data_IF_797262930493
#
_entry.id   IF_797262930493
#
_cell.length_a   1.000
_cell.length_b   1.000
_cell.length_c   1.000
_cell.angle_alpha   90.00
_cell.angle_beta   90.00
_cell.angle_gamma   90.00
#
_symmetry.space_group_name_H-M   'P 1'
#
loop_
_entity.id
_entity.type
_entity.pdbx_description
1 polymer ?
#
# COMPACT_ATOMS: atom_id res chain seq x y z
N UNK A 1 -21.29 35.89 14.40
CA UNK A 1 -20.12 35.20 13.18
C UNK A 1 -19.32 34.33 14.09
N UNK A 2 -19.47 32.85 13.39
CA UNK A 2 -18.01 32.15 13.11
C UNK A 2 -16.58 32.13 12.62
N UNK A 3 -16.06 32.77 13.55
CA UNK A 3 -14.30 32.69 12.77
C UNK A 3 -13.68 31.50 12.21
N UNK A 4 -13.64 31.74 10.86
CA UNK A 4 -13.25 30.56 9.88
C UNK A 4 -11.40 30.38 10.09
N UNK A 5 -11.02 29.23 10.88
CA UNK A 5 -9.87 28.89 11.30
C UNK A 5 -9.05 28.62 9.61
N UNK A 6 -8.54 30.30 9.21
CA UNK A 6 -7.29 29.77 7.76
C UNK A 6 -6.88 28.67 7.66
N UNK A 7 -6.70 27.29 8.77
CA UNK A 7 -6.18 25.95 8.38
C UNK A 7 -7.31 24.74 7.84
N UNK A 8 -8.26 25.47 8.65
CA UNK A 8 -9.30 23.91 8.53
C UNK A 8 -10.23 24.37 7.45
N UNK A 9 -10.43 22.88 6.76
CA UNK A 9 -11.56 22.37 5.69
C UNK A 9 -12.91 22.36 6.61
N UNK A 10 -14.18 22.81 6.87
CA UNK A 10 -15.39 22.15 6.95
C UNK A 10 -15.36 21.55 5.86
N UNK A 11 -16.07 20.39 6.21
CA UNK A 11 -16.37 19.21 5.46
C UNK A 11 -17.85 18.32 6.14
N UNK A 12 -18.69 18.39 5.20
CA UNK A 12 -19.78 17.69 6.12
C UNK A 12 -19.56 16.44 6.24
N UNK A 13 -20.34 15.87 7.52
CA UNK A 13 -19.60 14.53 7.94
C UNK A 13 -19.70 13.32 6.93
N UNK A 14 -21.30 13.38 6.59
CA UNK A 14 -21.43 12.22 5.43
C UNK A 14 -20.80 12.22 4.01
N UNK A 15 -20.22 13.33 3.70
CA UNK A 15 -19.06 13.76 2.75
C UNK A 15 -17.69 12.96 3.09
N UNK A 16 -16.94 13.64 4.19
CA UNK A 16 -16.11 13.15 4.81
C UNK A 16 -16.39 11.56 4.12
N UNK A 17 -17.23 11.05 5.16
CA UNK A 17 -17.56 9.41 5.23
C UNK A 17 -17.21 8.80 3.91
N UNK A 18 -18.08 8.98 3.11
CA UNK A 18 -17.95 8.69 1.71
C UNK A 18 -16.23 9.03 1.27
N UNK A 19 -15.75 9.48 1.08
CA UNK A 19 -14.51 9.35 0.61
C UNK A 19 -13.19 8.74 1.31
N UNK A 20 -13.39 8.40 2.90
CA UNK A 20 -13.00 7.25 3.40
C UNK A 20 -13.08 5.80 2.94
N UNK A 21 -14.70 5.32 2.75
CA UNK A 21 -15.05 4.34 2.10
C UNK A 21 -14.01 4.42 0.61
N UNK A 22 -14.31 5.62 -0.25
CA UNK A 22 -13.70 5.44 -1.59
C UNK A 22 -12.30 5.09 -1.81
N UNK A 23 -11.47 6.07 -0.72
CA UNK A 23 -10.40 5.63 -0.63
C UNK A 23 -9.62 4.15 -0.18
N UNK A 24 -10.80 4.00 0.69
CA UNK A 24 -10.65 2.55 1.04
C UNK A 24 -10.40 1.66 0.11
N UNK A 25 -11.22 1.09 -1.05
CA UNK A 25 -11.45 0.96 -1.89
C UNK A 25 -10.25 1.30 -3.23
N UNK A 26 -10.28 2.49 -3.12
CA UNK A 26 -8.98 2.63 -4.17
C UNK A 26 -7.76 2.03 -3.94
N UNK A 27 -7.55 2.04 -2.22
CA UNK A 27 -6.26 1.60 -2.19
C UNK A 27 -6.14 0.05 -2.32
N UNK A 28 -7.19 -0.56 -2.12
CA UNK A 28 -7.29 -2.20 -2.08
C UNK A 28 -7.25 -2.56 -3.87
N UNK A 29 -7.84 -1.50 -4.53
CA UNK A 29 -7.28 -1.92 -6.26
C UNK A 29 -6.13 -1.54 -6.59
N UNK A 30 -5.31 -0.79 -5.85
CA UNK A 30 -4.21 -0.40 -6.29
C UNK A 30 -3.35 -1.50 -5.86
N UNK A 31 -3.27 -2.20 -4.63
CA UNK A 31 -2.45 -3.49 -4.62
C UNK A 31 -2.81 -4.18 -5.38
N UNK A 32 -4.35 -5.02 -5.76
CA UNK A 32 -4.38 -5.29 -6.72
C UNK A 32 -4.12 -5.35 -8.06
N UNK A 33 -3.77 -4.44 -8.45
CA UNK A 33 -2.93 -3.95 -9.86
C UNK A 33 -1.33 -3.68 -9.24
N UNK A 34 -0.61 -3.19 -8.54
CA UNK A 34 0.97 -3.89 -8.45
C UNK A 34 1.20 -5.26 -8.61
N UNK A 35 0.06 -5.53 -7.70
CA UNK A 35 -0.26 -7.78 -7.45
C UNK A 35 0.16 -8.15 -8.63
N UNK A 36 -0.38 -7.75 -9.56
CA UNK A 36 -0.77 -8.01 -10.97
C UNK A 36 0.48 -7.86 -11.99
N UNK A 37 0.77 -6.46 -12.04
CA UNK A 37 1.97 -5.98 -12.46
C UNK A 37 3.44 -6.92 -12.18
N UNK A 38 3.42 -7.10 -10.86
CA UNK A 38 4.27 -7.55 -10.31
C UNK A 38 4.77 -9.03 -10.64
N UNK A 39 3.23 -9.72 -10.45
CA UNK A 39 3.33 -11.16 -11.43
C UNK A 39 3.32 -10.99 -12.80
N UNK A 40 3.39 -10.05 -13.82
CA UNK A 40 3.49 -10.34 -14.95
C UNK A 40 5.38 -9.90 -15.21
N UNK A 41 5.71 -9.49 -14.21
CA UNK A 41 6.98 -9.48 -14.38
C UNK A 41 8.12 -10.71 -13.97
N UNK A 42 8.36 -11.43 -15.00
CA UNK A 42 9.26 -12.61 -14.25
C UNK A 42 10.41 -12.34 -13.57
N UNK A 43 11.37 -11.11 -13.66
CA UNK A 43 12.33 -10.71 -12.60
C UNK A 43 11.86 -10.35 -11.22
N UNK A 44 10.98 -9.71 -11.19
CA UNK A 44 10.27 -9.22 -9.45
C UNK A 44 9.22 -10.62 -9.15
N UNK A 45 8.84 -11.89 -10.12
CA UNK A 45 8.24 -12.94 -9.40
C UNK A 45 9.65 -13.85 -8.72
N UNK A 46 10.51 -13.65 -9.40
CA UNK A 46 11.88 -14.35 -8.93
C UNK A 46 12.31 -13.81 -8.25
N UNK A 47 13.03 -12.74 -7.50
CA UNK A 47 13.39 -12.17 -6.65
C UNK A 47 12.25 -12.31 -5.34
N UNK A 48 11.15 -12.69 -5.63
CA UNK A 48 10.25 -12.49 -4.06
C UNK A 48 10.16 -14.10 -4.18
N UNK A 49 10.28 -15.07 -4.73
CA UNK A 49 10.48 -16.15 -4.73
C UNK A 49 11.92 -17.05 -4.04
N UNK A 50 12.65 -15.77 -4.20
CA UNK A 50 14.12 -15.76 -3.32
C UNK A 50 14.02 -15.29 -2.13
N UNK A 51 13.33 -14.12 -1.94
CA UNK A 51 13.12 -13.54 -0.44
C UNK A 51 12.26 -14.85 -0.01
N UNK A 52 10.97 -15.25 -0.43
CA UNK A 52 10.20 -15.93 0.65
C UNK A 52 11.17 -17.28 1.27
N UNK A 53 11.94 -17.83 0.23
CA UNK A 53 12.65 -19.19 0.70
C UNK A 53 14.07 -19.00 1.55
N UNK A 54 14.30 -17.43 1.41
CA UNK A 54 15.12 -17.04 2.55
C UNK A 54 14.83 -17.06 4.04
N UNK A 55 13.57 -16.12 3.84
CA UNK A 55 12.43 -15.65 5.29
C UNK A 55 11.91 -17.37 5.64
N UNK A 56 11.66 -18.03 4.68
CA UNK A 56 11.61 -19.25 5.73
C UNK A 56 12.48 -20.31 6.02
N UNK A 57 14.38 -20.04 5.58
CA UNK A 57 14.92 -20.57 6.01
C UNK A 57 15.49 -19.88 7.46
N UNK A 58 15.11 -18.82 7.83
CA UNK A 58 15.74 -18.01 8.82
C UNK A 58 16.58 -17.01 8.34
N UNK A 59 17.15 -17.03 7.44
CA UNK A 59 18.20 -16.56 6.44
C UNK A 59 17.85 -14.70 6.38
N UNK A 60 16.04 -13.79 6.56
CA UNK A 60 16.27 -13.12 6.42
C UNK A 60 15.78 -12.39 7.52
N UNK A 61 16.18 -11.19 7.95
CA UNK A 61 15.34 -10.04 8.98
C UNK A 61 13.66 -9.95 8.38
N UNK A 62 13.29 -8.94 9.00
CA UNK A 62 12.05 -8.16 9.00
C UNK A 62 11.36 -8.47 7.46
N UNK A 63 10.57 -8.58 6.97
CA UNK A 63 9.82 -8.65 5.95
C UNK A 63 10.05 -7.57 5.06
N UNK A 64 9.30 -6.35 5.91
CA UNK A 64 9.84 -5.06 5.29
C UNK A 64 11.11 -4.44 4.82
N UNK A 65 12.31 -5.07 5.22
CA UNK A 65 13.39 -4.60 4.71
C UNK A 65 13.74 -5.35 3.37
N UNK A 66 13.26 -6.62 3.32
CA UNK A 66 13.33 -7.36 1.89
C UNK A 66 12.41 -6.33 1.04
N UNK A 67 11.58 -6.00 1.06
CA UNK A 67 10.38 -4.83 0.17
C UNK A 67 11.21 -3.87 0.00
N UNK A 68 12.06 -3.06 0.60
CA UNK A 68 12.28 -1.97 0.52
C UNK A 68 14.13 -2.36 0.17
N UNK A 69 14.38 -3.50 0.22
CA UNK A 69 15.76 -3.93 -0.46
C UNK A 69 15.65 -4.39 -2.17
N UNK A 70 14.46 -4.70 -2.66
CA UNK A 70 14.45 -5.45 -3.64
C UNK A 70 13.20 -4.03 -4.64
N UNK A 71 12.79 -2.84 -3.76
CA UNK A 71 11.70 -2.21 -4.50
C UNK A 71 10.26 -2.46 -4.64
N UNK A 72 10.02 -3.20 -3.67
CA UNK A 72 8.69 -3.67 -3.35
C UNK A 72 8.00 -3.37 -2.46
#
# INVERSE_FOLDING_TARGET
>A
MKIMNKNNVIVPKKTFAKFLDAMAVFSEVQEQIEDHLILTNKKIVGDLRRARLEHQKGKVGKWSALKTKYGI
#
